data_IF_086846140566
#
_entry.id   IF_086846140566
#
_cell.length_a   1.000
_cell.length_b   1.000
_cell.length_c   1.000
_cell.angle_alpha   90.00
_cell.angle_beta   90.00
_cell.angle_gamma   90.00
#
_symmetry.space_group_name_H-M   'P 1'
#
loop_
_entity.id
_entity.type
_entity.pdbx_description
1 polymer ?
#
# COMPACT_ATOMS: atom_id res chain seq x y z
N UNK A 1 -26.85 -6.91 28.88
CA UNK A 1 -25.18 -7.67 28.22
C UNK A 1 -24.18 -6.74 28.02
N UNK A 2 -22.91 -6.83 28.15
CA UNK A 2 -22.50 -6.39 27.90
C UNK A 2 -21.08 -6.55 26.98
N UNK A 3 -21.17 -5.99 25.73
CA UNK A 3 -20.70 -6.72 24.49
C UNK A 3 -19.52 -6.12 24.52
N UNK A 4 -18.59 -7.42 24.96
CA UNK A 4 -17.19 -6.96 24.19
C UNK A 4 -16.47 -6.28 23.08
N UNK A 5 -15.94 -5.72 22.58
CA UNK A 5 -15.75 -4.85 21.11
C UNK A 5 -14.26 -4.39 21.52
N UNK A 6 -13.56 -4.59 19.79
CA UNK A 6 -12.81 -3.72 20.06
C UNK A 6 -12.51 -2.10 20.22
N UNK A 7 -11.90 -1.01 21.00
CA UNK A 7 -11.39 0.35 21.07
C UNK A 7 -11.62 1.01 20.31
N UNK A 8 -11.25 0.39 19.04
CA UNK A 8 -10.95 1.09 17.61
C UNK A 8 -10.60 0.39 16.32
N UNK A 9 -11.75 0.62 15.44
CA UNK A 9 -11.44 -0.35 14.08
C UNK A 9 -9.94 -0.45 13.54
N UNK A 10 -9.23 0.52 13.73
CA UNK A 10 -7.90 -0.33 13.32
C UNK A 10 -6.76 -0.89 14.04
N UNK A 11 -8.01 -0.79 15.36
CA UNK A 11 -6.80 -2.25 16.17
C UNK A 11 -7.61 -3.50 15.84
N UNK A 12 -8.91 -3.29 15.78
CA UNK A 12 -9.47 -4.89 15.39
C UNK A 12 -8.91 -5.09 13.68
N UNK A 13 -8.26 -4.30 12.50
CA UNK A 13 -7.84 -4.62 11.59
C UNK A 13 -6.74 -5.36 11.54
N UNK A 14 -5.95 -4.13 12.23
CA UNK A 14 -4.44 -5.09 12.97
C UNK A 14 -4.30 -6.11 13.73
N UNK A 15 -5.49 -6.73 14.26
CA UNK A 15 -5.67 -7.62 14.91
C UNK A 15 -5.94 -8.97 14.11
N UNK A 16 -6.67 -8.93 13.07
CA UNK A 16 -7.39 -9.64 11.67
C UNK A 16 -5.94 -9.74 11.03
N UNK A 17 -5.14 -9.02 10.45
CA UNK A 17 -3.95 -9.20 9.61
C UNK A 17 -2.54 -9.80 10.34
N UNK A 18 -2.62 -9.83 11.57
CA UNK A 18 -2.00 -10.55 12.81
C UNK A 18 -2.20 -11.64 12.87
N UNK A 19 -3.73 -12.33 12.38
CA UNK A 19 -4.35 -13.45 12.60
C UNK A 19 -3.80 -14.29 11.19
N UNK A 20 -3.55 -13.55 10.66
CA UNK A 20 -2.77 -14.30 8.77
C UNK A 20 -1.56 -15.09 8.89
N UNK A 21 -0.93 -14.26 9.68
CA UNK A 21 0.38 -14.48 10.24
C UNK A 21 0.56 -15.71 11.10
N UNK A 22 -0.16 -15.74 11.75
CA UNK A 22 -0.07 -16.83 13.03
C UNK A 22 -0.63 -17.88 12.97
N UNK A 23 -1.67 -17.77 11.81
CA UNK A 23 -2.43 -19.49 11.46
C UNK A 23 -1.17 -20.28 10.78
N UNK A 24 -1.58 -21.19 11.46
CA UNK A 24 -0.62 -22.46 10.52
C UNK A 24 -0.48 -22.99 9.53
N UNK A 25 -1.89 -23.42 9.36
CA UNK A 25 -2.38 -23.39 7.89
C UNK A 25 -3.03 -22.31 6.65
N UNK A 26 -2.50 -21.12 6.34
CA UNK A 26 -3.52 -20.44 5.88
C UNK A 26 -4.23 -20.07 4.90
N UNK A 27 -3.76 -21.20 4.02
CA UNK A 27 -4.99 -21.58 3.22
C UNK A 27 -4.26 -21.02 1.62
N UNK A 28 -5.05 -20.68 0.77
CA UNK A 28 -5.08 -19.59 -0.02
C UNK A 28 -5.09 -18.21 0.70
N UNK A 29 -4.12 -17.06 0.84
CA UNK A 29 -4.17 -16.09 1.18
C UNK A 29 -4.42 -14.94 0.34
N UNK A 30 -3.81 -15.68 -0.45
CA UNK A 30 -3.84 -14.72 -1.71
C UNK A 30 -5.01 -14.60 -2.65
N UNK A 31 -6.22 -15.08 -2.41
CA UNK A 31 -6.94 -15.30 -2.77
C UNK A 31 -7.69 -14.50 -1.76
N UNK A 32 -7.79 -14.38 -0.73
CA UNK A 32 -8.17 -13.86 0.47
C UNK A 32 -8.37 -12.24 0.50
N UNK A 33 -6.74 -11.88 0.09
CA UNK A 33 -6.19 -10.76 -0.11
C UNK A 33 -6.85 -10.09 -1.49
N UNK A 34 -7.25 -11.05 -2.53
CA UNK A 34 -7.20 -10.76 -3.54
C UNK A 34 -9.33 -10.11 -3.63
N UNK A 35 -9.53 -11.20 -2.52
CA UNK A 35 -10.93 -10.99 -2.50
C UNK A 35 -11.39 -9.56 -1.96
N UNK A 36 -10.53 -9.12 -0.83
CA UNK A 36 -10.70 -8.42 0.20
C UNK A 36 -10.74 -7.03 -0.79
N UNK A 37 -9.34 -7.31 -1.68
CA UNK A 37 -8.71 -5.53 -2.59
C UNK A 37 -10.56 -5.55 -3.42
N UNK A 38 -10.86 -6.31 -4.32
CA UNK A 38 -11.79 -6.20 -5.00
C UNK A 38 -13.11 -5.36 -4.53
N UNK A 39 -13.11 -5.53 -3.22
CA UNK A 39 -14.27 -4.09 -2.54
C UNK A 39 -13.86 -3.22 -2.50
N UNK A 40 -15.26 -2.54 -3.27
CA UNK A 40 -14.48 -0.58 -4.17
C UNK A 40 -15.33 -0.03 -2.34
N UNK A 41 -15.52 -0.39 -1.67
CA UNK A 41 -16.27 0.08 -0.36
C UNK A 41 -15.41 0.74 0.37
N UNK A 42 -14.01 0.35 0.14
CA UNK A 42 -12.87 1.05 0.97
C UNK A 42 -12.69 -0.21 2.50
N UNK A 43 -13.71 -1.16 3.18
CA UNK A 43 -13.64 -1.54 4.12
C UNK A 43 -12.45 -2.46 4.45
N UNK A 44 -11.67 -2.69 3.91
CA UNK A 44 -10.25 -3.33 3.45
C UNK A 44 -8.90 -2.76 3.41
N UNK A 45 -9.01 -1.08 3.19
CA UNK A 45 -7.71 -0.64 3.15
C UNK A 45 -6.76 -0.84 4.10
N UNK A 46 -7.76 -0.77 5.45
CA UNK A 46 -6.08 -0.75 6.47
C UNK A 46 -6.00 -2.13 6.81
N UNK A 47 -6.69 -3.31 6.61
CA UNK A 47 -6.45 -4.33 6.67
C UNK A 47 -5.05 -5.30 6.35
N UNK A 48 -5.48 -4.19 4.91
CA UNK A 48 -4.71 -4.91 3.33
C UNK A 48 -3.23 -4.07 3.86
N UNK A 49 -3.40 -2.90 3.93
CA UNK A 49 -1.99 -2.25 4.23
C UNK A 49 -0.93 -2.87 5.45
N UNK A 50 -1.61 -3.71 6.77
CA UNK A 50 -1.35 -3.96 7.81
C UNK A 50 -0.76 -5.64 7.15
N UNK A 51 -1.54 -6.02 6.53
CA UNK A 51 -0.91 -7.86 5.77
C UNK A 51 0.45 -7.34 5.07
N UNK A 52 0.25 -6.06 4.48
CA UNK A 52 1.61 -6.08 3.77
C UNK A 52 2.89 -5.48 4.62
N UNK A 53 2.17 -4.50 5.38
CA UNK A 53 3.12 -3.91 6.81
C UNK A 53 4.07 -5.41 7.49
N UNK A 54 3.35 -6.26 7.52
CA UNK A 54 3.93 -7.41 8.38
C UNK A 54 4.75 -8.41 7.18
N UNK A 55 4.24 -8.11 6.11
CA UNK A 55 5.65 -8.75 5.30
C UNK A 55 6.81 -8.24 5.25
N UNK A 56 7.52 -6.78 6.03
CA UNK A 56 8.45 -6.08 6.27
C UNK A 56 9.20 -6.95 7.74
N UNK A 57 10.65 -7.25 7.34
CA UNK A 57 10.75 -7.94 9.01
C UNK A 57 11.22 -6.20 9.79
N UNK A 58 11.59 -5.37 9.38
CA UNK A 58 11.19 -4.31 10.27
C UNK A 58 10.18 -3.98 10.88
N UNK A 59 9.26 -4.29 10.53
CA UNK A 59 7.56 -4.06 11.11
C UNK A 59 7.44 -5.45 12.23
N UNK A 60 7.60 -6.50 11.83
CA UNK A 60 7.68 -8.14 12.32
C UNK A 60 8.69 -8.52 13.06
N UNK A 61 9.66 -8.27 12.99
CA UNK A 61 10.70 -8.78 14.17
C UNK A 61 10.42 -8.02 15.74
N UNK A 62 10.05 -7.30 16.03
CA UNK A 62 9.16 -6.56 17.24
C UNK A 62 7.92 -7.41 17.91
N UNK A 63 7.86 -7.71 16.99
CA UNK A 63 6.15 -8.67 17.34
C UNK A 63 6.32 -9.70 16.77
N UNK A 64 7.07 -10.61 16.12
CA UNK A 64 7.98 -12.17 16.20
C UNK A 64 8.94 -12.27 17.69
N UNK A 65 9.14 -11.54 18.03
CA UNK A 65 9.59 -11.69 19.96
C UNK A 65 8.62 -12.27 20.69
N UNK A 66 7.30 -11.20 20.59
CA UNK A 66 6.16 -11.85 21.97
C UNK A 66 5.73 -13.26 21.04
N UNK A 67 5.32 -13.15 20.26
CA UNK A 67 4.31 -13.97 19.22
C UNK A 67 4.95 -15.08 18.35
N UNK A 68 6.27 -15.49 18.36
CA UNK A 68 7.02 -16.50 17.52
C UNK A 68 6.70 -16.17 16.04
N UNK A 69 8.33 -16.61 15.91
CA UNK A 69 8.35 -16.40 14.29
C UNK A 69 7.14 -16.85 13.26
N UNK A 70 7.02 -15.50 12.46
CA UNK A 70 6.04 -15.35 11.45
C UNK A 70 6.11 -16.85 10.13
N UNK A 71 5.17 -17.56 9.46
CA UNK A 71 5.84 -18.08 8.96
C UNK A 71 6.50 -17.99 7.43
N UNK A 72 7.67 -18.24 7.07
CA UNK A 72 7.96 -17.50 6.09
C UNK A 72 7.12 -17.81 4.67
N UNK A 73 6.56 -18.78 4.39
CA UNK A 73 5.75 -18.96 3.27
C UNK A 73 4.65 -17.81 3.13
N UNK A 74 4.07 -17.42 3.99
CA UNK A 74 2.73 -16.72 4.71
C UNK A 74 3.26 -14.81 3.93
N UNK A 75 4.41 -14.65 4.49
CA UNK A 75 5.23 -13.72 3.93
C UNK A 75 5.55 -13.99 2.51
N UNK A 76 6.48 -14.81 1.97
CA UNK A 76 6.19 -14.76 0.69
C UNK A 76 5.26 -14.52 -0.44
N UNK A 77 3.73 -14.99 -0.01
CA UNK A 77 2.35 -15.08 -0.66
C UNK A 77 1.79 -13.74 -0.79
N UNK A 78 2.03 -13.02 0.60
CA UNK A 78 1.75 -11.73 0.30
C UNK A 78 2.80 -10.89 -0.17
N UNK A 79 4.04 -11.19 -0.08
CA UNK A 79 5.03 -10.13 -0.98
C UNK A 79 4.58 -10.49 -2.32
N UNK A 80 4.17 -11.84 -3.12
CA UNK A 80 3.85 -12.19 -4.06
C UNK A 80 2.74 -11.41 -4.75
N UNK A 81 1.72 -10.93 -3.97
CA UNK A 81 0.26 -10.92 -3.87
C UNK A 81 0.52 -9.12 -4.13
N UNK A 82 1.55 -8.81 -2.96
CA UNK A 82 1.21 -7.54 -3.30
C UNK A 82 2.03 -7.03 -5.02
N UNK A 83 2.98 -8.14 -5.19
CA UNK A 83 4.06 -7.48 -6.95
C UNK A 83 2.80 -7.96 -7.86
N UNK A 84 1.54 -9.01 -7.87
CA UNK A 84 0.78 -8.95 -8.74
C UNK A 84 -0.01 -7.32 -8.65
N UNK A 85 -0.80 -7.24 -7.35
CA UNK A 85 -1.08 -5.93 -7.19
C UNK A 85 -0.58 -4.74 -8.27
N UNK A 86 0.63 -4.40 -7.68
CA UNK A 86 1.41 -3.22 -7.98
C UNK A 86 1.41 -3.29 -9.58
N UNK A 87 1.89 -4.77 -10.00
CA UNK A 87 1.70 -4.77 -11.58
C UNK A 87 0.82 -4.44 -12.41
N UNK A 88 -0.31 -5.03 -11.74
CA UNK A 88 -1.78 -5.01 -12.45
C UNK A 88 -2.35 -3.96 -12.51
N UNK A 89 -2.12 -2.63 -11.25
CA UNK A 89 -2.66 -1.42 -11.58
C UNK A 89 -1.62 -0.24 -12.42
N UNK A 90 -0.49 -0.69 -13.67
CA UNK A 90 -0.09 0.36 -14.16
C UNK A 90 -0.67 0.42 -15.36
N UNK A 91 -1.73 1.53 -15.50
CA UNK A 91 -1.79 2.17 -16.69
C UNK A 91 -3.25 1.53 -16.61
N UNK A 92 -4.31 1.72 -15.60
CA UNK A 92 -5.55 1.44 -15.24
C UNK A 92 -6.05 2.56 -14.89
N UNK A 93 -6.42 3.75 -15.60
CA UNK A 93 -6.68 4.74 -14.09
C UNK A 93 -7.91 5.86 -14.66
N UNK A 94 -8.80 5.24 -15.60
CA UNK A 94 -10.27 5.97 -16.18
C UNK A 94 -10.82 6.40 -15.19
N UNK A 95 -11.56 6.32 -14.00
CA UNK A 95 -12.36 6.58 -12.71
C UNK A 95 -11.53 7.10 -11.86
N UNK A 96 -12.27 7.51 -11.02
CA UNK A 96 -11.70 7.56 -9.39
C UNK A 96 -11.76 6.70 -8.54
N UNK A 97 -12.71 5.40 -8.41
CA UNK A 97 -12.71 4.59 -8.23
C UNK A 97 -11.44 3.68 -8.65
N UNK A 98 -11.37 3.88 -10.21
CA UNK A 98 -10.13 3.22 -11.19
C UNK A 98 -8.82 4.21 -10.68
N UNK A 99 -8.74 5.17 -9.81
CA UNK A 99 -7.49 6.02 -9.12
C UNK A 99 -7.05 5.73 -7.83
N UNK A 100 -8.15 4.81 -6.70
CA UNK A 100 -8.36 4.76 -5.11
C UNK A 100 -7.46 3.11 -5.79
N UNK A 101 -7.37 2.34 -6.37
CA UNK A 101 -7.18 0.70 -6.29
C UNK A 101 -5.48 1.34 -6.78
N UNK A 102 -4.98 1.91 -7.47
CA UNK A 102 -3.44 2.03 -7.65
C UNK A 102 -3.44 3.30 -6.40
N UNK A 103 -3.89 3.89 -6.03
CA UNK A 103 -2.99 4.64 -4.78
C UNK A 103 -2.85 3.72 -3.91
N UNK A 104 -3.83 2.80 -3.25
CA UNK A 104 -4.11 1.57 -2.34
C UNK A 104 -2.69 0.76 -2.70
N UNK A 105 -2.85 0.09 -4.16
CA UNK A 105 -1.32 -0.32 -4.52
C UNK A 105 0.03 -0.12 -4.36
N UNK A 106 0.22 1.57 -4.55
CA UNK A 106 1.47 2.26 -3.49
C UNK A 106 1.64 2.25 -2.05
N UNK A 107 0.31 2.27 -1.42
CA UNK A 107 0.25 1.93 0.01
C UNK A 107 1.12 0.18 0.23
N UNK A 108 0.32 -0.70 -0.18
CA UNK A 108 0.65 -2.49 0.14
C UNK A 108 2.27 -2.18 -0.18
N UNK A 109 3.16 -1.51 -1.15
CA UNK A 109 4.07 -1.46 -1.99
C UNK A 109 5.37 -0.74 -0.47
N UNK A 110 4.23 0.61 0.15
CA UNK A 110 5.39 1.12 0.71
C UNK A 110 5.25 0.52 2.15
N UNK A 111 4.45 -0.11 2.46
CA UNK A 111 4.17 -0.49 3.80
C UNK A 111 5.08 -2.36 3.98
N UNK A 112 5.07 -2.72 3.03
CA UNK A 112 5.96 -4.21 2.69
C UNK A 112 7.94 -3.66 2.65
N UNK A 113 7.76 -2.58 2.82
CA UNK A 113 9.20 -1.71 2.88
C UNK A 113 10.24 -2.49 1.83
N UNK A 114 9.78 -3.57 0.99
CA UNK A 114 10.35 -4.08 0.03
C UNK A 114 11.39 -3.37 -1.33
N UNK A 115 12.38 -2.73 -0.76
CA UNK A 115 13.35 -1.77 -1.79
C UNK A 115 13.32 -2.32 -3.18
N UNK A 116 13.85 -3.81 -3.45
CA UNK A 116 13.76 -4.84 -4.82
C UNK A 116 12.65 -5.25 -5.48
N UNK A 117 11.07 -5.26 -4.44
CA UNK A 117 10.09 -5.13 -5.26
C UNK A 117 9.18 -3.78 -5.53
N UNK A 118 9.78 -2.90 -4.81
CA UNK A 118 9.27 -1.70 -5.20
C UNK A 118 10.10 -1.08 -6.88
N UNK A 119 11.49 -1.08 -6.53
CA UNK A 119 12.37 -1.10 -8.00
C UNK A 119 11.95 -1.59 -9.06
N UNK A 120 11.59 -3.13 -8.75
CA UNK A 120 11.14 -4.16 -9.92
C UNK A 120 10.20 -3.65 -10.60
N UNK A 121 8.93 -3.10 -9.53
CA UNK A 121 7.58 -2.74 -10.01
C UNK A 121 7.33 -1.57 -10.53
N UNK A 122 8.10 -0.26 -9.82
CA UNK A 122 7.49 0.89 -10.16
C UNK A 122 8.50 1.35 -10.43
N UNK A 123 9.96 0.88 -10.68
CA UNK A 123 11.40 1.54 -11.09
C UNK A 123 11.21 2.16 -12.80
N UNK A 124 10.35 1.55 -13.19
CA UNK A 124 9.93 1.78 -14.97
C UNK A 124 8.48 2.47 -15.36
N UNK A 125 7.80 2.97 -14.10
CA UNK A 125 6.65 3.63 -14.43
C UNK A 125 6.98 4.84 -15.02
N UNK A 126 6.55 5.36 -15.87
CA UNK A 126 6.79 6.46 -16.05
C UNK A 126 5.43 8.11 -16.36
N UNK A 127 4.00 7.80 -16.14
CA UNK A 127 3.06 8.43 -15.98
C UNK A 127 2.40 7.84 -14.59
N UNK A 128 2.19 8.92 -13.72
CA UNK A 128 1.30 9.01 -12.75
C UNK A 128 -0.16 10.06 -12.99
N UNK A 129 -1.02 9.64 -12.58
CA UNK A 129 -2.45 10.17 -12.65
C UNK A 129 -3.32 9.76 -11.38
N UNK A 130 -3.26 11.51 -10.72
CA UNK A 130 -4.50 11.20 -9.53
C UNK A 130 -5.37 12.45 -9.01
N UNK A 131 -5.36 13.07 -10.66
CA UNK A 131 -5.96 14.13 -10.58
C UNK A 131 -7.56 13.78 -9.95
N UNK A 132 -8.29 15.18 -9.49
CA UNK A 132 -9.56 15.02 -8.87
C UNK A 132 -9.38 13.87 -7.48
N UNK A 133 -8.43 13.11 -7.54
CA UNK A 133 -8.33 12.46 -5.59
C UNK A 133 -7.98 13.04 -5.22
N UNK A 134 -8.55 13.41 -3.86
CA UNK A 134 -7.88 13.94 -2.44
C UNK A 134 -7.02 12.88 -1.96
N UNK A 135 -5.50 14.34 -1.73
CA UNK A 135 -4.47 13.23 -1.39
C UNK A 135 -4.24 13.31 0.13
N UNK A 136 -3.97 13.06 1.02
CA UNK A 136 -3.07 13.26 2.65
C UNK A 136 -2.54 13.34 2.65
N UNK A 137 -1.74 13.83 3.39
CA UNK A 137 -0.79 13.55 4.06
C UNK A 137 0.25 12.71 3.71
N UNK A 138 -0.19 11.59 4.39
CA UNK A 138 0.05 10.50 4.73
C UNK A 138 0.14 9.48 2.68
N UNK A 139 -1.01 10.12 2.06
CA UNK A 139 -0.50 9.70 0.58
C UNK A 139 0.65 10.44 0.16
N UNK A 140 0.70 11.48 0.45
CA UNK A 140 1.69 12.81 -0.55
C UNK A 140 2.97 11.30 0.39
N UNK A 141 3.34 11.29 1.01
CA UNK A 141 4.27 10.45 1.68
C UNK A 141 4.77 8.91 0.70
N UNK A 142 3.73 8.68 0.80
CA UNK A 142 3.68 7.21 -0.25
C UNK A 142 4.11 7.37 -1.73
N UNK A 143 3.35 8.86 -2.33
CA UNK A 143 3.65 9.28 -3.38
C UNK A 143 5.03 9.61 -3.68
N UNK A 144 6.17 10.17 -2.33
CA UNK A 144 6.80 10.57 -3.11
C UNK A 144 8.27 9.61 -2.68
N UNK A 145 7.56 8.10 -2.00
CA UNK A 145 8.50 7.06 -1.83
C UNK A 145 8.48 6.64 -3.02
N UNK A 146 7.43 6.47 -3.63
CA UNK A 146 7.34 5.67 -5.14
C UNK A 146 8.07 6.64 -6.00
N UNK A 147 7.94 8.21 -6.39
CA UNK A 147 8.50 8.77 -7.14
C UNK A 147 9.99 8.85 -7.07
N UNK A 148 10.30 8.64 -5.87
CA UNK A 148 11.49 8.16 -5.28
C UNK A 148 12.48 7.03 -5.87
N UNK A 149 11.82 5.97 -6.06
CA UNK A 149 12.43 5.05 -6.56
C UNK A 149 12.32 4.70 -8.62
N UNK A 150 11.28 5.20 -9.29
CA UNK A 150 11.44 5.55 -10.35
C UNK A 150 12.69 6.39 -11.25
N UNK A 151 13.02 6.01 -12.58
CA UNK A 151 13.92 6.39 -12.73
C UNK A 151 13.67 7.53 -13.21
N UNK A 152 12.82 7.94 -13.92
CA UNK A 152 12.30 9.12 -14.40
C UNK A 152 10.84 8.75 -14.85
N UNK A 153 10.21 10.47 -13.88
CA UNK A 153 8.57 10.47 -14.10
C UNK A 153 8.41 11.57 -15.52
N UNK A 154 7.85 11.05 -16.90
CA UNK A 154 7.54 11.90 -17.61
C UNK A 154 6.07 12.69 -17.31
N UNK A 155 5.24 12.13 -17.30
CA UNK A 155 3.84 13.02 -16.61
C UNK A 155 3.37 12.41 -15.15
N UNK A 156 3.41 13.21 -13.99
CA UNK A 156 2.82 13.65 -12.65
C UNK A 156 1.23 14.54 -12.91
N UNK A 157 0.30 14.14 -12.86
CA UNK A 157 -0.94 14.44 -12.63
C UNK A 157 -1.34 14.62 -11.48
N UNK A 158 -1.71 15.54 -10.80
CA UNK A 158 -2.10 16.02 -9.70
C UNK A 158 -3.03 16.65 -8.96
N UNK A 159 -3.18 17.28 -10.33
CA UNK A 159 -4.93 18.59 -10.41
C UNK A 159 -6.04 18.30 -9.81
N UNK A 160 -6.42 19.00 -9.03
CA UNK A 160 -7.74 19.05 -8.01
C UNK A 160 -7.05 18.03 -6.97
N UNK A 161 -6.25 17.49 -6.43
CA UNK A 161 -5.95 16.25 -5.48
C UNK A 161 -6.40 17.31 -4.20
N UNK A 162 -5.92 18.66 -4.10
CA UNK A 162 -6.37 19.33 -2.55
C UNK A 162 -5.52 19.07 -1.61
N UNK A 163 -4.17 18.78 -1.90
CA UNK A 163 -2.93 18.62 -1.29
C UNK A 163 -2.91 20.03 -0.46
N UNK A 164 -2.38 19.28 0.65
CA UNK A 164 -2.00 20.51 2.36
C UNK A 164 -0.58 20.87 1.70
N UNK A 165 -0.12 21.67 2.86
CA UNK A 165 1.42 22.31 3.11
C UNK A 165 2.06 20.94 3.56
N UNK A 166 1.62 20.20 4.16
CA UNK A 166 2.46 18.78 4.90
C UNK A 166 2.36 17.99 3.71
N UNK A 167 1.38 18.04 2.85
CA UNK A 167 1.72 16.83 1.90
C UNK A 167 2.59 17.58 0.43
N UNK A 168 2.47 18.35 0.42
CA UNK A 168 3.80 19.43 -0.44
C UNK A 168 5.01 19.35 -0.03
N UNK A 169 5.40 19.37 1.41
CA UNK A 169 6.76 19.29 2.15
C UNK A 169 7.22 17.72 1.43
N UNK A 170 6.27 16.90 2.04
CA UNK A 170 6.75 15.39 1.63
C UNK A 170 6.86 15.18 -0.15
N UNK A 171 6.17 15.95 -1.10
CA UNK A 171 6.47 15.51 -2.43
C UNK A 171 7.71 16.00 -2.79
N UNK A 172 7.73 17.58 -2.24
CA UNK A 172 9.02 18.71 -2.89
C UNK A 172 10.27 17.67 -3.06
N UNK A 173 10.91 16.54 -2.38
CA UNK A 173 12.27 16.43 -2.36
C UNK A 173 12.16 15.83 -4.20
N UNK A 174 11.00 14.83 -4.61
CA UNK A 174 11.16 13.93 -5.52
C UNK A 174 10.45 14.90 -6.67
N UNK A 175 10.14 15.84 -6.93
CA UNK A 175 9.48 16.43 -8.01
C UNK A 175 10.06 16.84 -9.32
N UNK A 176 11.89 17.01 -8.32
CA UNK A 176 12.97 17.03 -10.09
C UNK A 176 12.87 16.26 -10.78
N UNK A 177 12.47 14.37 -10.55
CA UNK A 177 12.14 13.48 -11.22
C UNK A 177 10.72 13.46 -11.84
N UNK A 178 9.96 14.96 -11.47
CA UNK A 178 9.24 14.59 -12.72
C UNK A 178 9.34 15.70 -14.17
N UNK A 179 9.55 15.15 -15.23
CA UNK A 179 9.48 16.10 -16.65
C UNK A 179 8.38 17.12 -16.96
N UNK A 180 7.22 16.90 -16.90
CA UNK A 180 5.98 17.32 -16.60
C UNK A 180 5.10 17.43 -15.16
N UNK A 181 4.71 18.12 -14.68
CA UNK A 181 3.86 18.33 -13.29
C UNK A 181 2.74 18.90 -13.28
N UNK A 182 1.18 18.64 -12.86
CA UNK A 182 0.03 19.05 -13.07
C UNK A 182 -0.53 19.45 -11.92
#
# INVERSE_FOLDING_TARGET
SVVYTFPHLTIQEFVAALAQFLTPDPGDIGKLLSEAHIKGDGRFEIFLRFVAGLSSPQAARPLETFLGQFLHQTTCRVIDWVKEKVEGQIGNTESESGKRNPLNTFHYLFESQNKALAQKTVGSVEIITFSELRLTPIDCAVLSHVIGLCDTIKHLDLVGCYIQCEGLQRLEPVLHKCKELR
#
